data_IF_653057587919
#
_entry.id   IF_653057587919
#
_cell.length_a   1.000
_cell.length_b   1.000
_cell.length_c   1.000
_cell.angle_alpha   90.00
_cell.angle_beta   90.00
_cell.angle_gamma   90.00
#
_symmetry.space_group_name_H-M   'P 1'
#
loop_
_entity.id
_entity.type
_entity.pdbx_description
1 polymer ?
#
# COMPACT_ATOMS: atom_id res chain seq x y z
N UNK A 1 -44.11 33.48 22.06
CA UNK A 1 -43.23 35.00 22.25
C UNK A 1 -41.73 34.53 21.29
N UNK A 2 -42.36 35.55 19.78
CA UNK A 2 -41.07 35.67 18.92
C UNK A 2 -39.90 35.17 18.87
N UNK A 3 -39.84 34.35 17.20
CA UNK A 3 -38.33 33.75 16.64
C UNK A 3 -38.22 35.61 15.92
N UNK A 4 -37.04 36.19 16.21
CA UNK A 4 -36.76 37.31 15.34
C UNK A 4 -35.79 36.22 14.36
N UNK A 5 -36.22 37.39 12.96
CA UNK A 5 -35.11 37.76 12.31
C UNK A 5 -33.84 37.32 11.31
N UNK A 6 -33.86 37.10 9.66
CA UNK A 6 -33.48 37.82 9.45
C UNK A 6 -33.64 37.70 7.39
N UNK A 7 -34.18 38.69 6.67
CA UNK A 7 -34.49 37.97 4.85
C UNK A 7 -33.34 37.84 4.40
N UNK A 8 -33.68 37.64 2.75
CA UNK A 8 -33.10 37.46 1.20
C UNK A 8 -31.96 37.51 1.49
N UNK A 9 -31.50 37.48 -0.02
CA UNK A 9 -32.58 37.71 -1.35
C UNK A 9 -32.95 36.93 -2.32
N UNK A 10 -33.35 37.59 -3.38
CA UNK A 10 -33.77 37.01 -4.99
C UNK A 10 -32.04 37.52 -5.77
N UNK A 11 -32.25 36.80 -6.80
CA UNK A 11 -31.35 36.77 -7.92
C UNK A 11 -32.40 35.57 -9.24
N UNK A 12 -32.94 36.89 -9.62
CA UNK A 12 -33.50 36.08 -11.03
C UNK A 12 -32.47 36.33 -12.13
N UNK A 13 -32.40 35.05 -13.14
CA UNK A 13 -31.18 35.72 -14.51
C UNK A 13 -31.96 34.62 -15.57
N UNK A 14 -32.82 34.70 -15.72
CA UNK A 14 -32.85 35.09 -17.35
C UNK A 14 -31.87 34.18 -18.50
N UNK A 15 -32.72 33.41 -19.12
CA UNK A 15 -32.00 32.38 -20.01
C UNK A 15 -32.47 33.39 -21.39
N UNK A 16 -32.02 33.71 -22.75
CA UNK A 16 -32.47 33.66 -23.67
C UNK A 16 -31.64 32.77 -24.66
N UNK A 17 -32.73 32.04 -25.24
CA UNK A 17 -33.34 32.03 -26.55
C UNK A 17 -32.52 32.50 -27.89
N UNK A 18 -31.73 31.71 -28.92
CA UNK A 18 -31.74 30.89 -30.01
C UNK A 18 -31.55 32.68 -30.97
N UNK A 19 -30.71 32.60 -31.58
CA UNK A 19 -30.68 33.35 -32.87
C UNK A 19 -30.21 32.49 -33.92
N UNK A 20 -31.15 32.48 -34.99
CA UNK A 20 -30.14 31.25 -36.12
C UNK A 20 -29.95 32.54 -37.47
N UNK A 21 -28.42 32.79 -37.67
CA UNK A 21 -27.91 33.15 -38.85
C UNK A 21 -27.30 32.57 -39.90
N UNK A 22 -28.25 32.20 -41.02
CA UNK A 22 -28.14 31.58 -41.94
C UNK A 22 -26.83 32.57 -42.78
N UNK A 23 -25.79 31.96 -42.69
CA UNK A 23 -24.67 32.12 -44.02
C UNK A 23 -24.54 31.93 -45.51
N UNK A 24 -24.64 32.04 -46.14
CA UNK A 24 -24.50 32.25 -47.58
C UNK A 24 -23.08 31.38 -48.14
N UNK A 25 -23.16 30.77 -48.63
CA UNK A 25 -21.96 29.77 -49.64
C UNK A 25 -21.06 30.81 -50.37
N UNK A 26 -19.77 31.09 -49.94
CA UNK A 26 -18.91 31.67 -50.59
C UNK A 26 -17.43 30.65 -50.44
N UNK A 27 -17.05 29.72 -51.65
CA UNK A 27 -16.19 28.57 -52.36
C UNK A 27 -14.64 30.11 -52.26
N UNK A 28 -13.67 29.44 -51.18
CA UNK A 28 -12.42 29.52 -51.86
C UNK A 28 -11.74 28.59 -51.16
N UNK A 29 -11.04 27.75 -52.25
CA UNK A 29 -9.84 27.68 -51.86
C UNK A 29 -8.97 28.07 -50.88
N UNK A 30 -8.33 27.16 -49.90
CA UNK A 30 -7.22 28.01 -49.35
C UNK A 30 -6.32 26.63 -48.61
N UNK A 31 -5.14 26.22 -49.04
CA UNK A 31 -4.39 25.56 -48.45
C UNK A 31 -3.94 26.35 -47.11
N UNK A 32 -4.20 25.80 -46.51
CA UNK A 32 -3.63 25.66 -44.75
C UNK A 32 -4.19 25.03 -43.19
N UNK A 33 -3.09 24.14 -43.04
CA UNK A 33 -3.20 23.18 -42.12
C UNK A 33 -4.13 23.16 -40.88
N UNK A 34 -4.80 22.01 -40.73
CA UNK A 34 -5.76 22.03 -39.22
C UNK A 34 -4.53 20.98 -38.47
N UNK A 35 -4.00 21.67 -37.34
CA UNK A 35 -3.18 21.34 -36.18
C UNK A 35 -4.63 20.29 -35.79
N UNK A 36 -4.16 19.43 -35.41
CA UNK A 36 -5.04 18.50 -34.64
C UNK A 36 -4.98 19.00 -32.95
N UNK A 37 -5.98 18.97 -32.51
CA UNK A 37 -6.24 19.19 -31.12
C UNK A 37 -5.83 18.30 -30.25
N UNK A 38 -4.64 18.20 -29.77
CA UNK A 38 -3.59 17.17 -28.94
C UNK A 38 -4.66 17.13 -27.72
N UNK A 39 -5.08 15.98 -27.45
CA UNK A 39 -5.99 15.61 -25.93
C UNK A 39 -4.56 15.46 -25.15
N UNK A 40 -4.32 16.17 -24.44
CA UNK A 40 -3.10 15.56 -22.83
C UNK A 40 -3.99 14.51 -22.28
N UNK A 41 -4.19 13.40 -23.27
CA UNK A 41 -4.52 12.16 -22.00
C UNK A 41 -2.68 11.92 -21.49
N UNK A 42 -2.53 12.47 -20.37
CA UNK A 42 -1.23 11.73 -19.70
C UNK A 42 -0.97 10.02 -19.52
N UNK A 43 -0.55 9.78 -20.29
CA UNK A 43 -0.51 8.38 -20.09
C UNK A 43 0.46 8.42 -19.12
N UNK A 44 -0.72 7.41 -17.49
CA UNK A 44 0.27 6.72 -16.95
C UNK A 44 0.98 5.24 -17.55
N UNK A 45 2.31 5.27 -17.83
CA UNK A 45 3.12 4.09 -18.05
C UNK A 45 2.90 3.25 -16.74
N UNK A 46 2.23 2.29 -17.52
CA UNK A 46 2.20 0.95 -16.72
C UNK A 46 3.41 0.51 -15.98
N UNK A 47 4.06 0.51 -14.85
CA UNK A 47 5.03 0.13 -14.07
C UNK A 47 5.43 -1.20 -15.04
N UNK A 48 6.31 -1.70 -15.24
CA UNK A 48 6.56 -2.69 -15.81
C UNK A 48 8.11 -3.74 -14.71
N UNK A 49 7.14 -4.73 -14.46
CA UNK A 49 7.38 -5.86 -12.90
C UNK A 49 6.23 -6.26 -12.24
N UNK A 50 6.52 -6.71 -11.61
CA UNK A 50 5.15 -6.92 -10.16
C UNK A 50 5.03 -5.47 -8.98
N UNK A 51 4.38 -5.38 -8.84
CA UNK A 51 4.39 -4.77 -7.40
C UNK A 51 4.80 -5.38 -6.09
N UNK A 52 5.81 -5.90 -6.00
CA UNK A 52 6.19 -7.15 -5.14
C UNK A 52 7.96 -6.82 -4.74
N UNK A 53 8.43 -6.93 -3.84
CA UNK A 53 9.64 -7.21 -3.14
C UNK A 53 10.29 -8.19 -4.49
N UNK A 54 11.43 -7.92 -4.61
CA UNK A 54 12.03 -8.71 -5.53
C UNK A 54 13.29 -9.44 -5.70
N UNK A 55 13.92 -9.10 -3.88
CA UNK A 55 15.52 -9.89 -2.98
C UNK A 55 14.88 -9.42 -2.02
N UNK A 56 15.55 -10.56 -1.37
CA UNK A 56 16.13 -10.52 -0.26
C UNK A 56 17.28 -10.12 -0.19
N UNK A 57 17.14 -9.15 0.53
CA UNK A 57 18.63 -8.47 0.66
C UNK A 57 19.45 -8.99 2.13
N UNK A 58 18.89 -9.44 2.81
CA UNK A 58 19.61 -9.66 4.50
C UNK A 58 17.93 -10.25 5.31
N UNK A 59 18.58 -11.53 5.89
CA UNK A 59 17.66 -12.33 7.10
C UNK A 59 18.52 -13.36 8.03
N UNK A 60 17.92 -12.36 9.31
CA UNK A 60 18.98 -12.63 10.12
C UNK A 60 17.44 -13.07 11.53
N UNK A 61 17.32 -14.79 11.11
CA UNK A 61 16.57 -15.18 11.84
C UNK A 61 16.45 -14.92 13.59
N UNK A 62 15.40 -14.38 14.67
CA UNK A 62 15.63 -14.42 15.53
C UNK A 62 14.91 -16.12 16.26
N UNK A 63 14.93 -16.15 17.93
CA UNK A 63 15.09 -17.38 18.38
C UNK A 63 13.09 -17.75 18.05
N UNK A 64 13.37 -18.55 18.37
CA UNK A 64 11.86 -19.44 17.23
C UNK A 64 11.41 -19.27 16.11
N UNK A 65 12.33 -18.62 15.53
CA UNK A 65 12.06 -18.46 13.58
C UNK A 65 12.42 -19.89 13.24
N UNK A 66 11.73 -20.60 11.94
CA UNK A 66 12.16 -21.72 11.24
C UNK A 66 10.74 -21.73 10.43
N UNK A 67 10.17 -21.79 10.36
CA UNK A 67 8.80 -21.83 9.52
C UNK A 67 8.56 -21.03 8.58
N UNK A 68 8.63 -21.28 7.15
CA UNK A 68 8.47 -20.91 5.68
C UNK A 68 10.58 -20.97 5.43
N UNK A 69 11.29 -20.62 5.81
CA UNK A 69 12.84 -20.79 5.97
C UNK A 69 13.40 -21.89 4.22
N UNK A 70 13.10 -22.95 4.43
CA UNK A 70 13.00 -23.86 3.78
C UNK A 70 12.55 -23.74 2.49
N UNK A 71 11.49 -22.41 2.37
CA UNK A 71 11.20 -21.90 0.80
C UNK A 71 11.87 -20.54 0.42
N UNK A 72 12.53 -20.14 1.06
CA UNK A 72 13.48 -18.81 1.05
C UNK A 72 14.20 -18.80 -0.76
N UNK A 73 14.00 -17.90 -1.68
CA UNK A 73 13.16 -16.83 -0.89
C UNK A 73 11.57 -16.31 -1.49
N UNK A 74 11.79 -17.23 -2.25
CA UNK A 74 9.91 -17.06 -2.86
C UNK A 74 8.80 -16.97 -1.73
N UNK A 75 8.83 -17.53 -0.55
CA UNK A 75 7.98 -17.55 0.11
C UNK A 75 7.77 -16.00 0.94
N UNK A 76 8.15 -15.36 0.42
CA UNK A 76 8.40 -13.63 0.69
C UNK A 76 8.16 -12.83 -0.40
N UNK A 77 8.64 -13.54 -1.31
CA UNK A 77 8.83 -12.64 -2.88
C UNK A 77 7.44 -12.48 -3.74
N UNK A 78 6.88 -11.83 -4.03
CA UNK A 78 5.41 -11.61 -5.32
C UNK A 78 4.29 -11.98 -4.38
N UNK A 79 3.45 -11.90 -4.63
CA UNK A 79 1.86 -11.41 -4.16
C UNK A 79 1.84 -12.47 -2.74
N UNK A 80 1.22 -11.66 -1.84
CA UNK A 80 0.22 -12.40 -1.00
C UNK A 80 -0.74 -13.16 -1.33
N UNK A 81 -0.71 -14.32 -0.59
CA UNK A 81 -1.49 -15.72 -0.08
C UNK A 81 -2.68 -15.56 1.41
N UNK A 82 -3.26 -14.48 1.37
CA UNK A 82 -4.17 -14.14 2.65
C UNK A 82 -4.93 -15.36 2.83
N UNK A 83 -5.58 -15.55 3.16
CA UNK A 83 -6.73 -16.70 4.02
C UNK A 83 -7.94 -16.04 4.58
N UNK A 84 -8.12 -14.55 4.20
CA UNK A 84 -9.15 -13.52 4.83
C UNK A 84 -9.24 -13.58 6.11
N UNK A 85 -10.06 -12.75 6.96
CA UNK A 85 -10.56 -12.68 8.03
C UNK A 85 -10.43 -14.06 9.37
N UNK A 86 -10.82 -14.89 9.22
CA UNK A 86 -11.05 -16.40 9.50
C UNK A 86 -9.78 -17.10 10.09
N UNK A 87 -8.51 -17.32 9.20
CA UNK A 87 -7.56 -17.85 8.97
C UNK A 87 -6.38 -17.20 8.73
N UNK A 88 -4.93 -17.16 9.36
CA UNK A 88 -3.94 -16.98 8.53
C UNK A 88 -3.60 -17.73 7.63
N UNK A 89 -2.49 -17.78 6.74
CA UNK A 89 -2.03 -18.77 5.51
C UNK A 89 -0.80 -19.12 6.27
N UNK A 90 -0.22 -20.25 5.23
CA UNK A 90 0.85 -21.22 5.69
C UNK A 90 2.30 -20.42 4.33
N UNK A 91 1.87 -19.41 3.78
CA UNK A 91 2.64 -18.83 2.79
C UNK A 91 3.32 -17.43 3.69
N UNK A 92 4.06 -18.02 4.75
CA UNK A 92 4.93 -17.14 5.45
C UNK A 92 5.93 -17.43 6.28
N UNK A 93 6.85 -16.52 6.24
CA UNK A 93 8.23 -16.76 7.02
C UNK A 93 8.20 -15.99 8.05
N UNK A 94 8.24 -17.43 9.13
CA UNK A 94 8.65 -16.73 10.82
C UNK A 94 9.91 -15.81 11.13
N UNK A 95 10.00 -14.94 11.50
CA UNK A 95 11.20 -13.93 11.87
C UNK A 95 12.09 -14.65 12.98
N UNK A 96 10.71 -15.22 14.29
CA UNK A 96 11.41 -15.30 15.25
C UNK A 96 11.49 -13.76 16.19
N UNK A 97 11.76 -14.02 17.31
CA UNK A 97 12.09 -12.74 18.31
C UNK A 97 13.20 -11.85 18.06
N UNK A 98 12.74 -10.68 17.59
CA UNK A 98 13.84 -9.76 17.29
C UNK A 98 14.59 -9.83 15.82
N UNK A 99 13.70 -11.45 15.23
CA UNK A 99 14.52 -11.11 13.88
C UNK A 99 13.83 -10.32 12.76
N UNK A 100 14.74 -10.17 12.04
CA UNK A 100 14.95 -9.18 11.13
C UNK A 100 15.08 -9.66 9.51
N UNK A 101 14.16 -9.24 8.16
CA UNK A 101 14.63 -9.17 7.25
C UNK A 101 14.38 -7.40 6.14
N UNK A 102 15.10 -7.89 5.57
CA UNK A 102 15.74 -7.14 4.60
C UNK A 102 15.30 -7.11 3.42
N UNK A 103 14.36 -6.64 2.54
CA UNK A 103 13.92 -6.61 0.99
C UNK A 103 13.98 -5.28 0.28
N UNK A 104 14.13 -5.74 -1.09
CA UNK A 104 14.79 -4.38 -1.84
C UNK A 104 13.37 -4.70 -3.19
N UNK A 105 13.09 -3.42 -3.97
CA UNK A 105 12.50 -3.35 -4.88
C UNK A 105 13.51 -3.33 -5.98
N UNK A 106 13.93 -4.09 -7.06
CA UNK A 106 14.78 -3.92 -8.01
C UNK A 106 14.43 -3.05 -9.03
N UNK A 107 12.90 -3.27 -10.08
CA UNK A 107 12.27 -2.60 -10.86
C UNK A 107 11.56 -1.30 -10.96
N UNK A 108 11.27 -1.51 -9.37
CA UNK A 108 10.38 -0.66 -8.99
C UNK A 108 11.05 0.49 -7.75
N UNK A 109 10.30 1.44 -7.35
CA UNK A 109 10.60 2.46 -6.29
C UNK A 109 9.52 2.86 -5.47
N UNK A 110 8.87 2.72 -4.05
CA UNK A 110 7.84 3.27 -3.85
C UNK A 110 8.31 4.78 -3.76
N UNK A 111 7.23 5.53 -4.10
CA UNK A 111 6.75 6.99 -4.05
C UNK A 111 6.19 7.50 -3.19
N UNK A 112 6.42 8.59 -2.57
CA UNK A 112 5.71 9.24 -1.79
C UNK A 112 4.09 9.64 -2.74
N UNK A 113 3.14 8.98 -2.75
CA UNK A 113 1.77 9.75 -3.38
C UNK A 113 0.97 9.84 -2.25
N UNK A 114 -0.66 9.60 -2.75
CA UNK A 114 -1.70 10.35 -0.93
C UNK A 114 -1.89 8.97 -0.24
N UNK A 115 -1.11 9.21 0.64
CA UNK A 115 -1.62 8.35 1.56
C UNK A 115 -1.10 7.01 1.77
N UNK A 116 -1.09 5.86 1.92
CA UNK A 116 -0.74 4.66 2.18
C UNK A 116 0.26 4.19 0.58
N UNK A 117 1.38 4.35 0.71
CA UNK A 117 2.39 4.07 -0.23
C UNK A 117 2.99 2.46 -0.59
N UNK A 118 2.85 1.94 1.04
CA UNK A 118 3.05 1.10 0.65
C UNK A 118 2.35 -0.66 1.92
N UNK A 119 2.49 -1.37 1.51
CA UNK A 119 1.69 -2.73 2.19
C UNK A 119 3.05 -3.68 2.67
N UNK A 120 2.83 -4.15 4.00
CA UNK A 120 3.18 -5.13 4.30
C UNK A 120 2.14 -6.25 4.46
N UNK A 121 2.07 -7.59 4.38
CA UNK A 121 1.21 -8.53 4.30
C UNK A 121 2.28 -9.51 5.52
N UNK A 122 1.51 -9.50 6.44
CA UNK A 122 2.09 -11.05 7.85
C UNK A 122 1.05 -12.24 7.44
N UNK A 123 0.62 -12.25 8.78
CA UNK A 123 -0.63 -13.43 8.65
C UNK A 123 -1.63 -13.42 9.35
N UNK A 124 -1.92 -11.74 9.69
CA UNK A 124 -2.88 -11.70 11.26
C UNK A 124 -4.33 -12.32 10.65
N UNK A 125 -5.47 -12.33 11.28
CA UNK A 125 -6.78 -12.99 11.45
C UNK A 125 -7.31 -12.70 12.29
N UNK A 126 -8.70 -12.57 12.49
CA UNK A 126 -9.55 -12.38 13.54
C UNK A 126 -9.92 -13.78 14.37
N UNK A 127 -9.63 -13.66 15.37
CA UNK A 127 -9.78 -14.36 16.73
C UNK A 127 -11.43 -14.60 17.23
N UNK A 128 -12.34 -15.36 17.79
CA UNK A 128 -13.64 -15.63 17.87
C UNK A 128 -13.96 -14.45 18.43
N UNK A 129 -13.20 -13.68 19.58
CA UNK A 129 -13.59 -12.23 20.23
C UNK A 129 -13.42 -10.84 19.06
N UNK A 130 -13.27 -11.12 18.15
CA UNK A 130 -13.20 -9.72 17.25
C UNK A 130 -12.05 -9.47 17.12
N UNK A 131 -10.80 -9.52 18.14
CA UNK A 131 -9.47 -9.01 17.89
C UNK A 131 -8.76 -9.87 17.12
N UNK A 132 -7.97 -9.11 16.26
CA UNK A 132 -7.18 -9.77 15.53
C UNK A 132 -5.89 -10.67 16.32
N UNK A 133 -5.58 -11.61 16.00
CA UNK A 133 -4.55 -12.50 16.17
C UNK A 133 -3.54 -11.70 15.31
N UNK A 134 -2.58 -10.72 16.32
CA UNK A 134 -1.38 -9.88 16.13
C UNK A 134 -0.28 -10.17 16.26
N UNK A 135 0.65 -10.54 15.45
CA UNK A 135 2.14 -10.35 15.71
C UNK A 135 2.55 -9.57 14.81
N UNK A 136 3.43 -8.65 15.50
CA UNK A 136 3.34 -7.07 15.38
C UNK A 136 4.78 -6.88 14.82
N UNK A 137 5.12 -6.26 13.81
CA UNK A 137 6.39 -6.08 13.32
C UNK A 137 6.51 -4.63 13.17
N UNK A 138 8.04 -4.04 13.42
CA UNK A 138 8.44 -2.64 13.20
C UNK A 138 8.94 -2.75 11.77
N UNK A 139 8.36 -1.58 10.71
CA UNK A 139 8.55 -1.54 9.33
C UNK A 139 9.81 -0.21 9.31
N UNK A 140 11.08 -0.29 8.70
CA UNK A 140 11.77 0.79 8.55
C UNK A 140 11.59 0.61 6.68
N UNK A 141 11.74 2.03 6.33
CA UNK A 141 12.06 2.12 4.27
C UNK A 141 13.78 2.60 4.20
N UNK A 142 14.29 2.64 3.08
CA UNK A 142 15.34 3.09 2.94
C UNK A 142 15.42 3.24 1.20
N UNK A 143 15.95 4.28 0.64
CA UNK A 143 16.34 4.70 -0.61
C UNK A 143 17.62 4.34 -1.23
N UNK A 144 18.49 3.75 0.06
CA UNK A 144 20.13 3.86 -0.36
C UNK A 144 20.28 2.45 0.34
N UNK A 145 20.06 2.26 1.01
CA UNK A 145 19.90 0.64 1.90
C UNK A 145 20.69 1.28 2.52
N UNK A 146 21.36 2.19 3.28
CA UNK A 146 22.35 2.48 4.52
C UNK A 146 21.60 3.40 5.44
N UNK A 147 20.50 4.58 4.86
CA UNK A 147 20.12 4.99 5.92
C UNK A 147 18.81 5.43 6.22
N UNK A 148 18.44 4.55 7.24
CA UNK A 148 17.09 3.52 7.86
C UNK A 148 16.06 4.95 8.18
N UNK A 149 14.86 4.85 7.72
CA UNK A 149 13.79 5.54 8.55
C UNK A 149 12.89 4.73 8.95
N UNK A 150 12.55 4.76 10.77
CA UNK A 150 11.58 3.48 11.06
C UNK A 150 10.04 4.67 10.98
N UNK A 151 8.79 3.38 10.65
CA UNK A 151 7.73 3.99 11.19
C UNK A 151 7.24 3.96 13.08
N UNK A 152 6.74 4.66 13.39
CA UNK A 152 6.49 4.63 14.67
C UNK A 152 5.43 3.30 14.79
N UNK A 153 5.74 2.13 15.86
CA UNK A 153 4.91 1.86 16.14
C UNK A 153 4.86 1.25 17.80
N UNK A 154 3.70 1.14 18.20
CA UNK A 154 3.11 1.00 19.45
C UNK A 154 2.57 -0.44 19.49
N UNK A 155 3.84 -1.53 19.20
CA UNK A 155 3.34 -2.37 19.86
C UNK A 155 2.96 -3.19 20.86
N UNK A 156 3.33 -2.38 22.10
CA UNK A 156 2.65 -2.34 23.72
C UNK A 156 0.73 -2.21 23.66
N UNK A 157 0.47 -1.03 22.62
CA UNK A 157 -0.74 -0.42 22.55
C UNK A 157 -1.91 -1.77 22.25
N UNK A 158 -2.14 -2.87 22.92
CA UNK A 158 -3.52 -3.24 22.80
C UNK A 158 -4.68 -3.37 22.34
N UNK A 159 -5.23 -2.25 23.85
CA UNK A 159 -6.25 -1.54 23.69
C UNK A 159 -6.16 -0.46 22.11
N UNK A 160 -5.29 0.59 21.66
CA UNK A 160 -5.44 1.15 20.72
C UNK A 160 -5.27 0.10 19.47
N UNK A 161 -5.33 -1.43 19.71
CA UNK A 161 -5.34 -2.04 17.80
C UNK A 161 -3.65 -1.57 17.39
N UNK A 162 -2.37 -1.72 18.39
CA UNK A 162 -0.86 -1.12 18.28
C UNK A 162 -0.68 -0.80 16.84
N UNK A 163 -1.57 0.76 16.98
CA UNK A 163 -0.96 1.57 15.66
C UNK A 163 0.70 1.63 15.27
N UNK A 164 0.53 2.05 14.13
CA UNK A 164 1.80 1.60 13.28
C UNK A 164 2.72 0.87 13.10
N UNK A 165 2.19 -0.23 13.74
CA UNK A 165 2.80 -1.62 13.50
C UNK A 165 2.18 -2.33 12.14
N UNK A 166 2.87 -3.29 11.42
CA UNK A 166 2.29 -3.89 10.59
C UNK A 166 2.21 -5.37 11.46
N UNK A 167 1.35 -6.57 11.09
CA UNK A 167 0.91 -7.86 11.73
C UNK A 167 -0.28 -7.51 12.03
N UNK A 168 -1.32 -7.00 12.10
CA UNK A 168 -2.84 -6.49 12.56
C UNK A 168 -3.69 -6.29 11.63
N UNK A 169 -4.01 -6.16 10.42
CA UNK A 169 -5.10 -6.04 9.82
C UNK A 169 -5.05 -7.35 8.94
N UNK A 170 -6.38 -8.41 9.01
CA UNK A 170 -5.91 -9.53 7.90
C UNK A 170 -5.87 -9.45 6.70
N UNK A 171 -5.46 -10.36 6.25
CA UNK A 171 -5.01 -10.59 4.95
C UNK A 171 -5.54 -11.04 3.78
N UNK A 172 -6.33 -10.42 2.69
CA UNK A 172 -7.42 -10.73 2.31
C UNK A 172 -6.98 -11.20 1.10
N UNK A 173 -5.82 -10.23 0.25
CA UNK A 173 -5.09 -10.78 -1.06
C UNK A 173 -4.69 -11.69 -1.30
N UNK A 174 -4.99 -12.50 -2.17
CA UNK A 174 -4.69 -13.93 -2.63
C UNK A 174 -4.49 -13.68 -4.59
N UNK A 175 -3.64 -14.43 -5.06
CA UNK A 175 -3.55 -14.60 -6.08
C UNK A 175 -4.59 -15.37 -6.64
N UNK A 176 -5.54 -16.02 -6.03
CA UNK A 176 -6.68 -16.89 -6.53
C UNK A 176 -8.09 -16.26 -6.66
N UNK A 177 -8.04 -15.14 -5.85
CA UNK A 177 -9.41 -14.46 -5.37
C UNK A 177 -9.39 -13.25 -6.12
N UNK A 178 -8.42 -13.01 -6.53
CA UNK A 178 -8.80 -11.17 -7.34
C UNK A 178 -9.02 -9.95 -6.54
N UNK A 179 -9.01 -10.04 -5.57
CA UNK A 179 -8.20 -8.66 -4.24
C UNK A 179 -7.26 -8.22 -5.09
N UNK A 180 -7.00 -7.18 -5.35
CA UNK A 180 -5.64 -6.36 -5.65
C UNK A 180 -5.20 -6.05 -4.38
N UNK A 181 -3.78 -6.46 -4.32
CA UNK A 181 -2.46 -6.58 -3.35
C UNK A 181 -1.89 -5.03 -3.15
N UNK A 182 -2.27 -4.38 -3.91
CA UNK A 182 -2.33 -2.60 -4.16
C UNK A 182 -3.10 -2.10 -4.10
N UNK A 183 -4.43 -2.30 -3.14
CA UNK A 183 -5.50 -1.45 -3.30
C UNK A 183 -5.44 -1.04 -1.76
N UNK A 184 -5.07 -0.64 -0.72
CA UNK A 184 -5.38 -0.55 0.51
C UNK A 184 -6.22 -0.32 1.05
N UNK A 185 -7.38 -0.26 0.56
CA UNK A 185 -9.23 -0.71 0.62
C UNK A 185 -9.52 -1.93 1.20
N UNK A 186 -9.22 -2.77 0.08
CA UNK A 186 -9.27 -4.02 0.15
C UNK A 186 -8.57 -5.43 0.11
N UNK A 187 -6.86 -5.07 0.18
CA UNK A 187 -6.13 -6.06 0.55
C UNK A 187 -5.91 -6.44 1.67
N UNK A 188 -6.38 -5.86 2.37
CA UNK A 188 -5.53 -6.18 3.79
C UNK A 188 -4.36 -5.81 4.24
N UNK A 189 -3.62 -6.25 5.00
CA UNK A 189 -2.36 -6.05 5.47
C UNK A 189 -2.28 -4.53 5.88
N UNK A 190 -1.32 -3.86 6.27
CA UNK A 190 -0.87 -2.34 7.01
C UNK A 190 -0.08 -1.81 6.36
N UNK A 191 -0.83 -0.48 5.70
CA UNK A 191 -0.21 0.66 5.16
C UNK A 191 0.62 1.46 6.03
N UNK A 192 1.34 1.91 5.00
CA UNK A 192 2.69 2.59 5.39
C UNK A 192 2.43 3.79 4.18
N UNK A 193 2.90 5.41 4.92
CA UNK A 193 2.57 6.37 4.24
C UNK A 193 3.85 7.05 4.14
N UNK A 194 5.47 7.48 3.23
CA UNK A 194 6.09 7.76 3.11
C UNK A 194 6.60 8.97 3.50
N UNK A 195 5.46 9.68 3.89
CA UNK A 195 5.47 11.40 4.40
C UNK A 195 5.36 11.34 5.55
N UNK A 196 5.02 9.81 6.50
CA UNK A 196 5.10 10.01 7.76
C UNK A 196 6.79 9.98 8.16
N UNK A 197 7.72 9.42 7.28
CA UNK A 197 8.53 9.35 7.95
C UNK A 197 9.43 10.25 7.02
N UNK A 198 9.40 11.39 6.31
CA UNK A 198 9.96 12.21 5.39
C UNK A 198 10.99 11.83 4.40
N UNK A 199 10.51 10.65 3.47
CA UNK A 199 10.51 10.35 2.60
C UNK A 199 9.90 10.84 1.51
N UNK A 200 10.49 11.15 0.16
CA UNK A 200 9.77 10.81 -1.11
C UNK A 200 9.89 9.23 -1.89
N UNK A 201 10.64 9.04 -1.95
CA UNK A 201 11.31 7.17 -2.28
C UNK A 201 11.49 6.25 -1.09
N UNK A 202 11.47 5.07 -1.39
CA UNK A 202 11.95 4.07 -0.82
C UNK A 202 12.18 2.90 -2.09
N UNK A 203 13.44 2.25 -1.45
CA UNK A 203 13.74 0.95 -2.38
C UNK A 203 13.81 -0.30 -1.81
N UNK A 204 14.63 -0.29 -0.15
CA UNK A 204 14.35 -1.15 0.72
C UNK A 204 13.27 -1.08 1.67
N UNK A 205 13.11 -2.09 2.17
CA UNK A 205 11.94 -2.38 3.62
C UNK A 205 12.80 -3.27 4.45
N UNK A 206 12.89 -3.26 6.02
CA UNK A 206 13.61 -3.58 6.78
C UNK A 206 12.10 -4.14 7.58
N UNK A 207 12.17 -4.81 8.15
CA UNK A 207 10.63 -5.92 8.66
C UNK A 207 11.70 -6.19 10.25
N UNK A 208 11.37 -6.00 10.92
CA UNK A 208 11.91 -6.18 12.43
C UNK A 208 10.81 -6.86 13.46
N UNK A 209 10.90 -8.09 13.70
CA UNK A 209 10.12 -8.44 14.69
C UNK A 209 9.56 -8.14 16.13
N UNK A 210 8.91 -7.23 16.38
CA UNK A 210 8.39 -6.11 17.37
C UNK A 210 9.10 -6.54 19.46
N UNK A 211 9.46 -7.85 19.60
CA UNK A 211 9.43 -8.37 20.44
C UNK A 211 8.63 -8.56 21.38
N UNK A 212 7.64 -7.91 21.17
CA UNK A 212 5.89 -8.53 21.89
C UNK A 212 4.77 -9.46 21.39
N UNK A 213 5.35 -10.40 20.84
CA UNK A 213 4.76 -11.71 19.78
C UNK A 213 5.01 -12.51 20.71
N UNK A 214 4.09 -13.83 20.55
CA UNK A 214 4.43 -15.52 20.99
C UNK A 214 5.14 -15.86 20.40
N UNK A 215 5.88 -16.78 21.18
CA UNK A 215 7.24 -17.47 20.37
C UNK A 215 7.39 -18.98 21.14
N UNK A 216 6.60 -19.60 20.16
CA UNK A 216 6.54 -21.07 20.47
C UNK A 216 7.16 -21.79 19.24
N UNK A 217 7.62 -22.87 19.62
CA UNK A 217 8.20 -23.59 18.57
C UNK A 217 9.30 -23.10 17.36
N UNK A 218 9.16 -23.16 16.36
CA UNK A 218 9.62 -22.82 15.17
C UNK A 218 8.54 -21.48 14.27
N UNK A 219 7.92 -21.48 14.65
CA UNK A 219 6.89 -20.46 14.15
C UNK A 219 6.36 -19.03 15.25
N UNK A 220 7.32 -19.02 15.57
CA UNK A 220 7.30 -17.73 16.66
C UNK A 220 7.56 -15.93 15.91
N UNK A 221 6.76 -15.17 16.35
CA UNK A 221 7.01 -13.77 16.38
C UNK A 221 6.49 -13.29 14.75
N UNK A 222 6.53 -12.56 13.89
CA UNK A 222 6.05 -11.78 12.85
C UNK A 222 5.94 -12.82 12.03
N UNK A 223 4.80 -13.33 10.91
CA UNK A 223 5.23 -14.19 9.81
C UNK A 223 4.95 -13.36 8.52
N UNK A 224 5.89 -12.96 7.83
CA UNK A 224 5.81 -12.24 6.64
C UNK A 224 5.71 -12.93 5.55
N UNK A 225 3.97 -12.58 5.06
CA UNK A 225 3.79 -13.30 3.75
C UNK A 225 4.50 -12.65 2.42
N UNK A 226 4.20 -11.40 2.33
CA UNK A 226 4.65 -10.10 1.02
C UNK A 226 4.88 -8.87 1.62
N UNK A 227 5.22 -7.83 0.46
CA UNK A 227 5.65 -6.65 0.93
C UNK A 227 5.03 -6.13 -1.15
N UNK A 228 3.87 -5.15 -1.01
CA UNK A 228 3.18 -4.31 -2.19
C UNK A 228 3.42 -2.81 -1.91
N UNK A 229 3.91 -2.48 -3.57
CA UNK A 229 3.90 -1.42 -3.59
C UNK A 229 2.21 -0.71 -4.27
N UNK A 230 2.10 0.63 -3.66
CA UNK A 230 0.91 0.73 -3.72
C UNK A 230 1.35 2.30 -4.61
N UNK A 231 1.79 3.54 -4.35
CA UNK A 231 2.53 4.08 -4.89
C UNK A 231 3.91 3.67 -5.50
N UNK A 232 3.93 3.98 -7.07
CA UNK A 232 5.37 3.39 -6.92
C UNK A 232 5.99 4.28 -8.55
N UNK A 233 7.14 4.71 -8.65
CA UNK A 233 7.80 4.48 -10.03
C UNK A 233 8.67 3.86 -10.68
N UNK A 234 8.82 3.58 -12.14
CA UNK A 234 9.92 2.62 -12.64
C UNK A 234 11.08 3.16 -12.23
N UNK A 235 12.06 1.80 -11.78
CA UNK A 235 13.51 2.37 -11.97
C UNK A 235 14.05 1.96 -13.37
N UNK A 236 15.12 2.80 -13.72
CA UNK A 236 15.73 2.39 -14.92
C UNK A 236 16.63 1.12 -14.73
#
# INVERSE_FOLDING_TARGET
MNPTALRRPLMKTLLPKSLALGFAALLTLACGGEAPQESDFEQEQSLVGTPFADRIVSFTPGTAAGFGQSQLPNIVLGAPQGSGAGSGSLHVLSLGRNGVIVLEFTDIAVTNGPGVDLLVFENAFLKPDGLPFAETGVVGVSDDGVTWYEFPCASGNVAGNFPGCAGVTPVYSNTSNGISATNPAVAGGDGFDLAAVGLTRARFVRIRDSGANGYAGTSGGFDLDAVAVVNGVQLP
#
